data_IF_167382895177
#
_entry.id   IF_167382895177
#
_cell.length_a   1.000
_cell.length_b   1.000
_cell.length_c   1.000
_cell.angle_alpha   90.00
_cell.angle_beta   90.00
_cell.angle_gamma   90.00
#
_symmetry.space_group_name_H-M   'P 1'
#
loop_
_entity.id
_entity.type
_entity.pdbx_description
1 polymer ?
#
# COMPACT_ATOMS: atom_id res chain seq x y z
N UNK A 1 -21.21 0.05 -5.31
CA UNK A 1 -20.83 1.15 -4.35
C UNK A 1 -20.72 1.01 -2.66
N UNK A 2 -19.10 1.11 -2.33
CA UNK A 2 -19.33 0.57 -0.71
C UNK A 2 -20.20 1.40 -0.15
N UNK A 3 -21.06 1.21 1.33
CA UNK A 3 -21.44 1.89 1.82
C UNK A 3 -20.83 3.09 2.71
N UNK A 4 -19.45 2.97 2.87
CA UNK A 4 -18.74 3.87 3.70
C UNK A 4 -18.49 4.93 2.88
N UNK A 5 -18.58 4.68 0.95
CA UNK A 5 -18.20 5.93 0.01
C UNK A 5 -19.27 6.81 -0.05
N UNK A 6 -20.78 5.89 0.41
CA UNK A 6 -22.05 6.70 0.69
C UNK A 6 -22.08 7.88 1.73
N UNK A 7 -21.61 7.02 2.94
CA UNK A 7 -21.45 8.30 4.58
C UNK A 7 -20.47 9.14 4.38
N UNK A 8 -19.25 8.81 3.49
CA UNK A 8 -18.35 9.82 3.30
C UNK A 8 -18.71 11.05 2.52
N UNK A 9 -19.41 10.84 1.48
CA UNK A 9 -20.02 11.35 0.30
C UNK A 9 -20.99 12.51 0.92
N UNK A 10 -21.80 11.87 1.79
CA UNK A 10 -22.99 12.30 2.20
C UNK A 10 -22.26 13.85 3.38
N UNK A 11 -21.34 13.49 4.08
CA UNK A 11 -20.86 13.86 5.45
C UNK A 11 -19.90 15.18 5.07
N UNK A 12 -19.31 14.76 3.77
CA UNK A 12 -18.30 15.74 3.66
C UNK A 12 -18.26 16.15 2.02
N UNK A 13 -19.69 16.54 1.85
CA UNK A 13 -20.78 17.43 0.79
C UNK A 13 -20.07 18.83 0.81
N UNK A 14 -19.79 19.19 -0.29
CA UNK A 14 -18.87 20.60 -0.57
C UNK A 14 -18.08 20.90 0.17
N UNK A 15 -16.72 19.80 0.59
CA UNK A 15 -15.34 19.71 1.50
C UNK A 15 -14.63 20.11 -0.08
N UNK A 16 -13.67 20.50 -0.08
CA UNK A 16 -12.49 19.50 -0.69
C UNK A 16 -11.94 18.68 -0.32
N UNK A 17 -12.36 17.26 -0.64
CA UNK A 17 -11.83 16.27 -0.09
C UNK A 17 -12.13 14.96 -1.12
N UNK A 18 -11.49 14.22 -0.74
CA UNK A 18 -11.04 12.97 -2.15
C UNK A 18 -10.45 11.33 -1.26
N UNK A 19 -11.50 10.67 -1.78
CA UNK A 19 -10.89 9.09 -1.51
C UNK A 19 -9.30 8.74 -2.25
N UNK A 20 -8.73 8.43 -1.68
CA UNK A 20 -7.79 7.97 -1.95
C UNK A 20 -6.45 6.66 -2.11
N UNK A 21 -5.59 6.47 -2.71
CA UNK A 21 -4.70 4.94 -2.29
C UNK A 21 -5.45 3.53 -2.73
N UNK A 22 -5.28 2.83 -1.87
CA UNK A 22 -5.51 1.46 -1.88
C UNK A 22 -6.97 1.34 -2.10
N UNK A 23 -8.02 2.08 -1.44
CA UNK A 23 -9.77 1.95 -1.80
C UNK A 23 -9.74 2.82 -3.08
N UNK A 24 -9.16 3.95 -4.24
CA UNK A 24 -9.20 3.83 -5.40
C UNK A 24 -8.98 3.09 -5.87
N UNK A 25 -8.11 1.97 -5.75
CA UNK A 25 -7.11 1.11 -6.73
C UNK A 25 -7.81 -0.15 -6.77
N UNK A 26 -8.44 -1.06 -5.39
CA UNK A 26 -9.15 -1.87 -5.15
C UNK A 26 -10.20 -2.19 -5.76
N UNK A 27 -11.21 -0.54 -5.95
CA UNK A 27 -12.53 -0.04 -6.92
C UNK A 27 -11.98 -0.48 -7.94
N UNK A 28 -10.89 0.20 -8.65
CA UNK A 28 -11.05 0.01 -10.16
C UNK A 28 -11.02 -1.30 -10.56
N UNK A 29 -10.15 -2.12 -9.46
CA UNK A 29 -9.82 -3.51 -9.46
C UNK A 29 -10.93 -4.49 -9.45
N UNK A 30 -12.26 -3.49 -9.05
CA UNK A 30 -13.49 -4.55 -8.33
C UNK A 30 -13.52 -5.51 -7.20
N UNK A 31 -12.68 -4.94 -6.34
CA UNK A 31 -11.80 -5.56 -4.89
C UNK A 31 -12.89 -4.72 -3.85
N UNK A 32 -13.32 -5.86 -3.29
CA UNK A 32 -13.80 -4.78 -1.75
C UNK A 32 -13.00 -4.19 -1.37
N UNK A 33 -13.71 -3.31 -0.98
CA UNK A 33 -12.91 -1.87 -0.13
C UNK A 33 -13.57 -1.40 1.46
N UNK A 34 -12.91 -2.23 2.05
CA UNK A 34 -13.28 -1.86 3.60
C UNK A 34 -12.73 -0.97 4.30
N UNK A 35 -11.79 -0.70 4.06
CA UNK A 35 -11.00 1.13 4.23
C UNK A 35 -10.86 1.59 3.66
N UNK A 36 -11.30 3.03 3.88
CA UNK A 36 -11.57 3.95 3.21
C UNK A 36 -10.69 5.25 3.52
N UNK A 37 -9.75 5.48 2.48
CA UNK A 37 -8.78 6.60 3.16
C UNK A 37 -9.06 8.15 2.13
N UNK A 38 -9.32 8.68 2.97
CA UNK A 38 -9.70 10.18 2.68
C UNK A 38 -9.17 10.89 3.00
N UNK A 39 -8.40 12.02 1.63
CA UNK A 39 -7.70 13.38 1.86
C UNK A 39 -8.36 14.23 2.19
N UNK A 40 -8.29 15.45 2.83
CA UNK A 40 -9.06 16.72 3.21
C UNK A 40 -7.94 17.78 2.88
N UNK A 41 -8.49 18.86 2.54
CA UNK A 41 -7.84 20.49 2.25
C UNK A 41 -8.25 21.04 3.48
N UNK A 42 -9.34 20.49 4.69
CA UNK A 42 -9.72 20.84 5.91
C UNK A 42 -9.09 20.70 6.60
N UNK A 43 -9.83 20.68 7.93
CA UNK A 43 -9.01 20.29 9.08
C UNK A 43 -9.59 18.57 9.29
N UNK A 44 -8.61 17.66 9.47
CA UNK A 44 -8.70 16.20 9.39
C UNK A 44 -9.92 16.10 10.63
N UNK A 45 -9.88 16.94 12.28
CA UNK A 45 -10.76 16.71 13.17
C UNK A 45 -11.85 16.73 13.05
N UNK A 46 -12.48 18.00 12.87
CA UNK A 46 -13.42 18.24 12.57
C UNK A 46 -14.52 17.69 11.20
N UNK A 47 -13.64 17.00 10.05
CA UNK A 47 -14.43 16.81 9.38
C UNK A 47 -14.27 15.19 9.40
N UNK A 48 -13.88 14.48 10.51
CA UNK A 48 -13.40 13.26 10.94
C UNK A 48 -14.40 13.39 11.95
N UNK A 49 -15.12 14.22 12.70
CA UNK A 49 -16.18 13.86 13.48
C UNK A 49 -17.62 14.44 12.94
N UNK A 50 -17.76 15.33 11.76
CA UNK A 50 -18.68 15.16 10.78
C UNK A 50 -19.16 13.92 10.68
N UNK A 51 -18.20 13.22 9.85
CA UNK A 51 -18.28 11.80 9.45
C UNK A 51 -19.11 10.72 9.99
N UNK A 52 -18.26 10.91 11.46
CA UNK A 52 -18.61 10.13 12.42
C UNK A 52 -20.29 10.42 13.16
N UNK A 53 -20.21 11.72 13.06
CA UNK A 53 -22.55 12.07 13.17
C UNK A 53 -22.92 11.15 12.38
N UNK A 54 -22.81 11.28 10.78
CA UNK A 54 -23.03 10.59 9.77
C UNK A 54 -23.11 9.11 10.11
N UNK A 55 -22.50 8.75 10.15
CA UNK A 55 -21.71 6.94 10.30
C UNK A 55 -22.36 6.75 11.86
N UNK A 56 -22.75 7.94 12.77
CA UNK A 56 -23.59 7.11 13.65
C UNK A 56 -21.86 6.10 14.47
N UNK A 57 -21.33 6.94 14.57
CA UNK A 57 -19.86 6.15 15.54
C UNK A 57 -18.61 6.82 15.60
N UNK A 58 -18.15 6.47 16.86
CA UNK A 58 -16.79 7.67 17.30
C UNK A 58 -15.35 7.97 15.73
N UNK A 59 -14.99 8.85 16.16
CA UNK A 59 -14.11 9.28 15.69
C UNK A 59 -12.86 9.63 16.54
N UNK A 60 -11.34 8.84 16.50
CA UNK A 60 -9.90 9.32 17.39
C UNK A 60 -8.99 9.44 16.41
N UNK A 61 -8.28 10.12 16.89
CA UNK A 61 -6.79 10.05 16.51
C UNK A 61 -6.02 8.60 16.56
N UNK A 62 -5.43 8.60 15.23
CA UNK A 62 -4.46 7.42 15.48
C UNK A 62 -3.33 7.72 15.65
N UNK A 63 -2.84 8.95 15.67
CA UNK A 63 -1.47 9.25 16.20
C UNK A 63 -1.48 10.95 15.49
N UNK A 64 -0.59 11.27 16.82
CA UNK A 64 -0.59 12.87 17.07
C UNK A 64 0.41 13.05 15.97
N UNK A 65 1.30 12.39 15.13
CA UNK A 65 2.41 12.44 14.21
C UNK A 65 2.02 13.21 12.85
N UNK A 66 1.14 12.38 12.83
CA UNK A 66 0.33 12.75 10.91
C UNK A 66 -0.89 13.24 10.90
N UNK A 67 -1.49 13.33 12.14
CA UNK A 67 -3.06 13.99 12.23
C UNK A 67 -4.07 13.15 11.52
N UNK A 68 -3.71 12.35 11.20
CA UNK A 68 -4.96 11.44 10.86
C UNK A 68 -5.95 10.75 11.82
N UNK A 69 -7.27 10.50 11.33
CA UNK A 69 -8.48 10.74 12.16
C UNK A 69 -8.99 9.78 11.80
N UNK A 70 -9.49 8.25 12.39
CA UNK A 70 -10.03 7.20 11.93
C UNK A 70 -11.72 7.03 12.82
N UNK A 71 -12.60 7.05 11.93
CA UNK A 71 -14.07 7.24 12.16
C UNK A 71 -14.27 5.43 11.80
N UNK A 72 -15.15 4.70 13.07
CA UNK A 72 -15.45 3.96 12.94
C UNK A 72 -16.74 3.52 12.67
N UNK A 73 -17.79 2.84 12.24
CA UNK A 73 -19.10 2.43 12.18
C UNK A 73 -19.24 1.29 13.11
N UNK A 74 -20.47 1.57 13.91
CA UNK A 74 -20.51 0.40 14.92
C UNK A 74 -21.66 -0.23 14.41
N UNK A 75 -21.38 -1.33 14.64
CA UNK A 75 -22.03 -2.54 12.96
C UNK A 75 -21.87 -2.78 11.87
N UNK A 76 -20.88 -2.37 11.33
CA UNK A 76 -20.79 -2.44 10.00
C UNK A 76 -18.88 -2.58 9.90
N UNK A 77 -18.85 -3.46 8.43
CA UNK A 77 -17.27 -3.92 8.47
C UNK A 77 -16.73 -2.63 7.92
N UNK A 78 -16.44 -1.71 8.16
CA UNK A 78 -16.05 -0.78 7.28
C UNK A 78 -15.38 0.59 8.10
N UNK A 79 -14.55 1.24 8.24
CA UNK A 79 -13.56 2.48 8.66
C UNK A 79 -13.30 3.47 7.62
N UNK A 80 -13.11 4.50 7.91
CA UNK A 80 -12.63 5.80 7.01
C UNK A 80 -11.14 6.30 7.74
N UNK A 81 -10.52 6.36 7.17
CA UNK A 81 -9.47 7.59 7.77
C UNK A 81 -9.61 8.87 7.09
N UNK A 82 -9.35 9.64 8.07
CA UNK A 82 -9.57 11.32 7.38
C UNK A 82 -7.94 11.77 7.50
N UNK A 83 -7.35 12.34 6.25
CA UNK A 83 -5.92 12.75 6.55
C UNK A 83 -6.31 14.05 5.85
N UNK A 84 -4.84 14.93 6.53
CA UNK A 84 -4.72 16.40 5.67
C UNK A 84 -4.16 15.95 4.59
N UNK A 85 -4.00 16.80 3.48
CA UNK A 85 -3.29 17.27 2.18
C UNK A 85 -2.02 16.80 2.66
N UNK A 86 -0.73 15.95 1.84
CA UNK A 86 0.58 16.41 2.18
C UNK A 86 0.73 17.63 0.87
N UNK A 87 0.80 18.81 1.38
CA UNK A 87 0.88 20.17 0.32
C UNK A 87 -0.54 20.99 0.11
N UNK A 88 -0.14 21.77 -0.50
CA UNK A 88 -1.27 22.23 -1.44
C UNK A 88 -2.71 22.04 -1.99
N UNK A 89 -2.24 21.10 -2.42
CA UNK A 89 -3.57 20.30 -3.70
C UNK A 89 -3.17 19.04 -3.84
N UNK A 90 -4.31 18.23 -4.10
CA UNK A 90 -4.19 16.77 -4.45
C UNK A 90 -2.78 16.05 -5.06
N UNK A 91 -2.84 16.88 -5.77
CA UNK A 91 -1.60 16.54 -7.18
C UNK A 91 -0.06 16.08 -6.29
N UNK A 92 0.12 16.98 -5.19
CA UNK A 92 1.12 17.46 -4.23
C UNK A 92 1.00 15.95 -3.32
N UNK A 93 0.43 15.92 -2.63
CA UNK A 93 -0.45 14.72 -2.13
C UNK A 93 -0.26 13.59 -2.48
N UNK A 94 -0.31 13.53 -3.95
CA UNK A 94 -0.37 12.20 -4.95
C UNK A 94 1.23 11.99 -4.77
N UNK A 95 2.15 12.88 -5.29
CA UNK A 95 3.58 13.06 -6.01
C UNK A 95 4.49 12.01 -4.54
N UNK A 96 3.63 12.27 -3.08
CA UNK A 96 4.74 12.05 -1.78
C UNK A 96 4.29 10.35 -2.15
N UNK A 97 3.44 9.73 -2.68
CA UNK A 97 2.94 8.05 -2.45
C UNK A 97 4.02 7.10 -3.22
N UNK A 98 3.71 6.18 -2.90
CA UNK A 98 5.16 5.27 -3.30
C UNK A 98 4.84 4.41 -4.75
N UNK A 99 3.91 4.26 -4.83
CA UNK A 99 3.26 3.58 -6.63
C UNK A 99 2.32 4.40 -7.24
N UNK A 100 2.26 4.44 -8.88
CA UNK A 100 1.15 5.17 -9.37
C UNK A 100 -0.01 4.70 -9.17
N UNK A 101 -0.27 3.14 -8.90
CA UNK A 101 -1.31 2.51 -8.47
C UNK A 101 -2.02 3.11 -7.58
N UNK A 102 -0.73 3.78 -6.21
CA UNK A 102 -1.83 4.21 -5.21
C UNK A 102 -2.46 5.59 -5.06
N UNK A 103 -1.53 6.17 -6.67
CA UNK A 103 -1.27 7.61 -6.44
C UNK A 103 -2.34 7.92 -7.72
N UNK A 104 -3.54 7.69 -7.17
CA UNK A 104 -5.23 8.38 -7.59
C UNK A 104 -5.82 8.83 -6.89
N UNK A 105 -6.92 9.81 -6.90
CA UNK A 105 -7.32 10.32 -6.22
C UNK A 105 -8.98 10.53 -6.77
N UNK A 106 -10.12 10.23 -6.44
CA UNK A 106 -11.73 10.74 -6.41
C UNK A 106 -12.05 11.35 -5.88
N UNK A 107 -12.71 12.75 -6.20
CA UNK A 107 -13.31 13.43 -5.44
C UNK A 107 -14.69 13.24 -4.98
N UNK A 108 -15.07 13.19 -3.91
CA UNK A 108 -16.31 12.97 -2.97
C UNK A 108 -17.35 13.48 -3.34
N UNK A 109 -17.31 14.32 -4.14
CA UNK A 109 -18.34 15.79 -4.78
C UNK A 109 -18.86 15.27 -6.04
N UNK A 110 -17.83 14.03 -7.02
CA UNK A 110 -18.16 13.57 -7.97
C UNK A 110 -17.42 14.20 -8.69
N UNK A 111 -16.65 14.15 -9.89
CA UNK A 111 -16.45 14.40 -11.04
C UNK A 111 -15.32 13.31 -11.74
N UNK A 112 -14.26 13.35 -12.55
CA UNK A 112 -12.96 13.05 -13.05
C UNK A 112 -12.02 12.24 -11.91
N UNK A 113 -11.47 10.95 -11.72
CA UNK A 113 -10.54 10.85 -11.58
C UNK A 113 -8.79 12.06 -11.48
N UNK A 114 -8.51 12.05 -10.51
CA UNK A 114 -6.96 12.52 -10.37
C UNK A 114 -6.13 11.60 -10.18
N UNK A 115 -5.55 11.28 -11.58
CA UNK A 115 -4.39 10.74 -12.10
C UNK A 115 -3.46 11.23 -12.83
N UNK A 116 -2.58 12.06 -12.28
CA UNK A 116 -1.56 12.71 -12.22
C UNK A 116 -0.01 12.08 -13.55
N UNK A 117 -0.21 10.72 -12.38
CA UNK A 117 0.98 9.63 -12.61
C UNK A 117 0.98 8.51 -13.67
N UNK A 118 -0.43 8.18 -14.03
CA UNK A 118 -0.83 7.54 -14.63
C UNK A 118 -1.64 6.13 -14.30
N UNK A 119 -1.66 5.83 -13.19
CA UNK A 119 -2.28 4.82 -12.18
C UNK A 119 -2.89 4.15 -12.77
N UNK A 120 -4.22 4.87 -13.50
CA UNK A 120 -5.03 3.99 -14.24
C UNK A 120 -4.67 3.05 -15.54
N UNK A 121 -3.70 3.44 -16.09
CA UNK A 121 -2.95 2.97 -17.44
C UNK A 121 -2.30 1.91 -16.84
N UNK A 122 -1.46 2.23 -15.47
CA UNK A 122 -0.51 0.56 -14.98
C UNK A 122 -1.36 -0.49 -13.95
N UNK A 123 -2.44 0.15 -13.62
CA UNK A 123 -3.91 -0.96 -13.46
C UNK A 123 -4.06 -1.88 -14.44
N UNK A 124 -4.62 -1.37 -15.79
CA UNK A 124 -5.02 -2.30 -16.91
C UNK A 124 -3.76 -2.90 -17.45
N UNK A 125 -2.50 -2.17 -16.97
CA UNK A 125 -1.43 -3.32 -17.63
C UNK A 125 -0.41 -3.87 -16.37
N UNK A 126 -1.24 -3.94 -15.26
CA UNK A 126 -0.95 -5.12 -14.21
C UNK A 126 0.55 -4.56 -13.97
N UNK A 127 0.99 -3.53 -13.71
CA UNK A 127 2.62 -2.98 -13.86
C UNK A 127 2.49 -2.18 -12.27
N UNK A 128 3.38 -2.43 -11.55
CA UNK A 128 4.05 -1.71 -10.13
C UNK A 128 5.03 -0.90 -10.48
N UNK A 129 4.51 0.54 -10.77
CA UNK A 129 6.02 1.69 -10.62
C UNK A 129 5.78 2.74 -9.85
N UNK A 130 7.13 2.66 -9.43
CA UNK A 130 7.08 4.21 -8.51
C UNK A 130 6.69 5.15 -9.45
N UNK A 131 5.96 6.17 -7.69
CA UNK A 131 5.69 7.55 -8.81
C UNK A 131 6.71 8.52 -8.80
N UNK A 132 7.65 8.53 -8.05
CA UNK A 132 9.16 9.35 -8.60
C UNK A 132 10.59 8.66 -7.62
N UNK A 133 11.50 8.87 -8.56
CA UNK A 133 12.52 8.30 -7.49
C UNK A 133 13.18 8.59 -6.42
N UNK A 134 12.84 9.48 -6.12
CA UNK A 134 12.86 10.09 -4.34
C UNK A 134 11.60 9.40 -4.01
N UNK A 135 10.28 8.70 -4.32
CA UNK A 135 9.72 8.33 -3.40
C UNK A 135 10.40 6.93 -3.03
N UNK A 136 11.27 5.82 -2.56
CA UNK A 136 11.92 5.34 -2.29
C UNK A 136 13.26 6.05 -1.11
N UNK A 137 13.36 7.25 -1.58
CA UNK A 137 14.44 8.30 -0.40
C UNK A 137 13.45 8.32 0.43
N UNK A 138 12.20 8.55 0.55
CA UNK A 138 11.39 9.73 1.61
C UNK A 138 11.27 8.15 2.69
N UNK A 139 11.12 6.86 2.03
CA UNK A 139 10.33 5.88 3.45
C UNK A 139 10.93 4.54 2.48
N UNK A 140 12.22 4.18 3.04
CA UNK A 140 13.09 2.84 2.80
C UNK A 140 11.80 1.59 2.99
N UNK A 141 10.71 1.60 3.60
CA UNK A 141 9.96 0.35 3.59
C UNK A 141 9.35 0.70 2.13
N UNK A 142 8.85 1.14 1.51
CA UNK A 142 8.55 1.26 0.01
C UNK A 142 9.46 -0.22 -0.94
N UNK A 143 10.51 -0.16 -0.55
CA UNK A 143 10.98 -1.35 -1.45
C UNK A 143 11.01 -2.31 -0.63
N UNK A 144 10.73 -3.15 0.63
CA UNK A 144 9.62 -3.88 0.90
C UNK A 144 8.49 -3.86 0.85
N UNK A 145 7.44 -2.87 0.51
CA UNK A 145 6.10 -2.59 -0.10
C UNK A 145 6.09 -3.26 -1.58
N UNK A 146 7.03 -3.04 -2.43
CA UNK A 146 7.13 -3.95 -3.90
C UNK A 146 6.67 -4.77 -3.80
N UNK A 147 7.58 -5.90 -2.87
CA UNK A 147 7.40 -7.12 -2.81
C UNK A 147 6.04 -7.96 -2.69
N UNK A 148 5.36 -7.02 -1.33
CA UNK A 148 4.24 -6.82 -0.72
C UNK A 148 2.95 -6.46 -1.71
N UNK A 149 3.33 -5.62 -2.24
CA UNK A 149 2.13 -5.20 -3.63
C UNK A 149 2.54 -6.14 -5.00
N UNK A 150 3.26 -6.56 -5.08
CA UNK A 150 3.92 -7.48 -6.40
C UNK A 150 2.86 -8.87 -5.89
N UNK A 151 3.18 -9.29 -4.90
CA UNK A 151 2.65 -10.59 -4.56
C UNK A 151 0.88 -10.10 -4.38
N UNK A 152 0.67 -9.30 -3.70
CA UNK A 152 -1.08 -9.04 -2.98
C UNK A 152 -1.60 -8.62 -3.99
N UNK A 153 -1.40 -8.46 -5.45
CA UNK A 153 -1.81 -8.05 -6.22
C UNK A 153 -1.44 -8.46 -7.79
N UNK A 154 -0.38 -9.61 -7.76
CA UNK A 154 -0.34 -10.10 -8.91
C UNK A 154 0.03 -9.03 -10.08
N UNK A 155 1.00 -8.11 -9.66
CA UNK A 155 1.49 -7.12 -10.33
C UNK A 155 2.99 -7.09 -10.82
N UNK A 156 3.46 -7.01 -11.74
CA UNK A 156 5.06 -6.71 -12.48
C UNK A 156 5.76 -5.08 -12.24
N UNK A 157 6.40 -5.25 -10.98
CA UNK A 157 7.42 -3.96 -10.97
C UNK A 157 7.92 -3.79 -12.90
N UNK A 158 7.97 -2.65 -13.02
CA UNK A 158 9.36 -1.88 -14.12
C UNK A 158 9.93 -2.12 -13.92
N UNK A 159 11.29 -1.61 -14.95
CA UNK A 159 12.73 -2.15 -14.89
C UNK A 159 12.89 -0.85 -14.17
N UNK A 160 12.72 0.01 -14.01
CA UNK A 160 13.19 1.66 -13.69
C UNK A 160 12.65 1.75 -12.22
N UNK A 161 11.41 0.66 -11.90
CA UNK A 161 11.26 0.43 -10.42
C UNK A 161 12.22 -0.37 -9.73
N UNK A 162 12.48 -1.20 -10.39
CA UNK A 162 13.25 -2.50 -9.92
C UNK A 162 14.63 -2.26 -9.64
N UNK A 163 15.05 -1.28 -10.28
CA UNK A 163 16.73 -1.25 -10.41
C UNK A 163 16.88 0.18 -9.15
N UNK A 164 15.63 1.29 -9.30
CA UNK A 164 15.92 2.22 -7.96
C UNK A 164 15.89 1.40 -6.84
N UNK A 165 14.74 0.59 -6.99
CA UNK A 165 14.37 -0.44 -5.12
C UNK A 165 15.37 -1.14 -5.14
N UNK A 166 16.18 -1.55 -6.13
CA UNK A 166 17.56 -2.81 -5.44
C UNK A 166 19.12 -1.82 -5.01
N UNK A 167 18.85 -0.50 -5.47
CA UNK A 167 19.55 0.84 -5.15
C UNK A 167 19.25 1.00 -3.83
N UNK A 168 18.79 0.61 -3.01
CA UNK A 168 17.97 1.69 -1.86
C UNK A 168 17.71 0.31 -0.91
N UNK A 169 18.02 -1.15 -1.30
CA UNK A 169 17.64 -2.00 0.20
C UNK A 169 18.33 -2.08 0.95
N UNK A 170 19.54 -1.66 0.60
CA UNK A 170 20.78 -1.45 2.36
C UNK A 170 19.81 -0.35 3.01
N UNK A 171 18.81 0.47 2.75
CA UNK A 171 18.59 1.20 3.36
C UNK A 171 17.32 1.04 4.26
N UNK A 172 16.78 -0.36 3.89
CA UNK A 172 15.73 -0.71 4.93
C UNK A 172 16.12 -0.96 6.09
N UNK A 173 17.47 -0.62 6.50
CA UNK A 173 18.48 -1.23 8.16
C UNK A 173 17.99 0.21 8.68
N UNK A 174 17.27 1.52 8.28
CA UNK A 174 16.99 2.48 8.45
C UNK A 174 15.88 2.74 9.38
N UNK A 175 14.82 1.50 8.84
CA UNK A 175 13.54 1.31 9.04
C UNK A 175 13.30 1.05 10.53
N UNK A 176 12.50 1.49 11.21
CA UNK A 176 11.72 0.69 12.47
C UNK A 176 11.66 -0.76 12.52
N UNK A 177 11.87 -1.80 13.13
CA UNK A 177 11.81 -3.36 13.02
C UNK A 177 10.28 -3.46 13.10
N UNK A 178 10.10 -2.85 13.95
CA UNK A 178 8.16 -3.14 14.17
C UNK A 178 7.52 -2.68 12.59
N UNK A 179 7.72 -1.75 11.88
CA UNK A 179 7.05 -1.88 10.58
C UNK A 179 8.06 -2.66 9.37
N UNK A 180 9.23 -3.26 9.45
CA UNK A 180 9.51 -4.18 8.82
C UNK A 180 8.67 -5.47 8.94
N UNK A 181 8.57 -5.34 10.08
CA UNK A 181 7.84 -7.03 10.71
C UNK A 181 6.46 -6.95 9.85
N UNK A 182 5.73 -5.69 10.22
CA UNK A 182 4.56 -5.38 10.02
C UNK A 182 3.96 -5.89 8.45
N UNK A 183 5.03 -5.50 7.45
CA UNK A 183 4.83 -4.98 6.08
C UNK A 183 5.66 -7.14 5.67
N UNK A 184 6.26 -7.32 6.08
CA UNK A 184 6.86 -9.04 6.42
C UNK A 184 6.17 -10.08 6.39
N UNK A 185 4.70 -9.96 7.55
CA UNK A 185 4.15 -10.23 7.69
C UNK A 185 2.82 -10.65 6.78
N UNK A 186 2.73 -9.11 5.75
CA UNK A 186 1.25 -9.05 5.43
C UNK A 186 2.40 -9.68 3.78
N UNK A 187 3.25 -9.47 3.20
CA UNK A 187 3.79 -10.08 2.23
C UNK A 187 3.87 -11.88 2.55
N UNK A 188 4.32 -12.94 3.76
CA UNK A 188 4.27 -13.98 3.95
C UNK A 188 2.45 -14.63 4.06
N UNK A 189 1.78 -13.78 4.68
CA UNK A 189 0.50 -14.13 4.66
C UNK A 189 -0.22 -14.04 3.21
N UNK A 190 0.17 -13.34 1.87
CA UNK A 190 -0.16 -13.46 0.74
C UNK A 190 -0.27 -14.74 -0.26
N UNK A 191 -1.66 -14.68 -0.53
CA UNK A 191 -1.94 -15.67 -1.51
C UNK A 191 -0.42 -16.19 -2.47
N UNK A 192 0.20 -15.29 -3.21
CA UNK A 192 1.42 -15.73 -3.94
C UNK A 192 2.98 -14.79 -2.91
N UNK A 193 2.86 -15.62 -1.86
CA UNK A 193 4.15 -15.34 -1.01
C UNK A 193 5.47 -15.79 -1.49
N UNK A 194 5.34 -17.04 -2.68
CA UNK A 194 6.77 -17.33 -2.77
C UNK A 194 7.08 -15.89 -3.95
N UNK A 195 6.39 -15.86 -4.80
CA UNK A 195 6.62 -14.98 -6.00
C UNK A 195 7.08 -13.39 -5.33
N UNK A 196 6.45 -12.56 -4.16
CA UNK A 196 7.15 -11.67 -3.55
C UNK A 196 8.22 -11.63 -2.96
N UNK A 197 8.50 -13.04 -2.02
CA UNK A 197 10.14 -13.66 -1.59
C UNK A 197 11.26 -13.52 -2.28
N UNK A 198 10.43 -14.69 -3.77
CA UNK A 198 11.23 -14.59 -5.02
C UNK A 198 12.00 -12.56 -5.21
N UNK A 199 10.84 -11.85 -5.38
CA UNK A 199 11.50 -10.41 -5.69
C UNK A 199 12.04 -9.99 -4.36
N UNK A 200 11.63 -10.06 -3.31
CA UNK A 200 12.69 -9.45 -2.58
C UNK A 200 14.20 -9.92 -2.65
N UNK A 201 14.58 -11.18 -2.95
CA UNK A 201 15.62 -11.77 -3.65
C UNK A 201 16.59 -11.12 -4.43
N UNK A 202 15.73 -10.92 -5.80
CA UNK A 202 16.01 -10.15 -6.83
C UNK A 202 16.34 -8.65 -6.59
N UNK A 203 15.90 -8.17 -5.50
CA UNK A 203 15.75 -6.76 -4.73
C UNK A 203 16.99 -6.54 -3.48
N UNK A 204 17.43 -7.89 -3.18
CA UNK A 204 18.52 -8.04 -2.13
C UNK A 204 18.07 -7.34 -0.95
N UNK A 205 16.59 -7.64 -0.98
CA UNK A 205 16.31 -7.46 0.24
C UNK A 205 16.52 -8.40 1.65
N UNK A 206 16.61 -9.55 0.54
CA UNK A 206 16.23 -10.74 2.01
C UNK A 206 17.89 -10.56 2.95
N UNK A 207 18.92 -10.07 2.62
CA UNK A 207 20.14 -10.20 3.03
C UNK A 207 20.12 -9.36 4.67
N UNK A 208 19.14 -7.79 4.35
CA UNK A 208 18.96 -6.84 5.42
C UNK A 208 17.49 -7.21 6.21
N UNK A 209 16.41 -8.30 5.93
CA UNK A 209 15.19 -8.26 6.36
C UNK A 209 14.73 -9.47 6.96
N UNK A 210 15.95 -10.68 6.58
CA UNK A 210 16.09 -12.04 6.86
C UNK A 210 17.57 -12.78 6.59
N UNK A 211 18.48 -12.23 7.40
CA UNK A 211 19.67 -12.91 6.73
C UNK A 211 19.55 -14.13 7.41
N UNK A 212 19.13 -14.45 8.46
CA UNK A 212 19.12 -16.13 8.25
C UNK A 212 18.42 -17.14 7.16
N UNK A 213 17.49 -16.85 6.21
CA UNK A 213 16.98 -17.25 4.86
C UNK A 213 18.50 -17.47 4.30
N UNK A 214 19.80 -16.42 4.15
CA UNK A 214 20.49 -15.90 3.02
C UNK A 214 21.49 -17.59 3.47
N UNK A 215 21.58 -17.87 4.90
CA UNK A 215 22.44 -18.82 5.37
C UNK A 215 21.81 -20.67 4.76
N UNK A 216 20.37 -19.84 4.60
CA UNK A 216 20.13 -21.87 3.96
C UNK A 216 20.19 -21.96 2.40
N UNK A 217 20.35 -20.94 1.90
CA UNK A 217 21.11 -21.25 0.34
C UNK A 217 21.81 -22.23 0.26
N UNK A 218 21.69 -23.56 -0.39
CA UNK A 218 22.36 -24.45 -0.78
C UNK A 218 22.57 -25.45 -0.07
N UNK A 219 22.09 -25.49 1.67
CA UNK A 219 21.64 -26.81 2.20
C UNK A 219 20.86 -27.67 2.05
N UNK A 220 21.10 -29.01 1.31
CA UNK A 220 20.25 -29.99 0.90
C UNK A 220 19.47 -30.33 2.59
N UNK A 221 17.98 -30.08 1.85
CA UNK A 221 17.05 -30.40 2.92
C UNK A 221 17.30 -31.95 3.14
N UNK A 222 18.00 -32.40 4.19
CA UNK A 222 18.25 -33.69 4.97
C UNK A 222 17.42 -34.79 4.69
N UNK A 223 17.50 -35.94 4.32
CA UNK A 223 16.52 -36.91 4.17
C UNK A 223 15.33 -37.37 4.83
N UNK A 224 14.97 -36.84 6.19
CA UNK A 224 14.00 -36.87 6.88
C UNK A 224 12.62 -36.03 6.93
N UNK A 225 12.88 -34.80 5.59
CA UNK A 225 11.92 -34.31 5.26
C UNK A 225 11.18 -34.06 4.34
N UNK A 226 10.65 -35.26 3.41
CA UNK A 226 9.97 -35.50 2.31
C UNK A 226 8.68 -35.19 2.86
N UNK A 227 7.76 -34.44 3.14
CA UNK A 227 6.72 -34.57 2.73
C UNK A 227 6.45 -34.58 0.91
N UNK A 228 5.87 -35.38 0.54
CA UNK A 228 5.65 -36.02 -0.63
C UNK A 228 4.74 -34.79 -1.31
N UNK A 229 5.26 -33.78 -2.34
CA UNK A 229 5.26 -33.56 -3.49
C UNK A 229 6.08 -32.98 -4.26
N UNK A 230 5.96 -33.43 -5.77
CA UNK A 230 7.02 -33.34 -6.72
C UNK A 230 6.68 -32.41 -7.82
N UNK A 231 7.76 -31.17 -7.90
CA UNK A 231 8.20 -30.99 -8.82
C UNK A 231 9.37 -29.97 -9.16
N UNK A 232 9.75 -30.02 -10.15
CA UNK A 232 11.24 -29.56 -9.57
C UNK A 232 11.75 -28.49 -10.21
N UNK A 233 12.42 -27.60 -9.00
CA UNK A 233 13.32 -26.52 -9.02
C UNK A 233 13.82 -25.90 -9.83
N UNK A 234 12.70 -24.79 -10.34
CA UNK A 234 13.45 -23.50 -10.98
C UNK A 234 13.94 -22.31 -10.40
N UNK A 235 15.43 -22.49 -9.80
CA UNK A 235 16.16 -21.79 -9.69
C UNK A 235 17.68 -21.46 -10.17
N UNK A 236 17.33 -20.59 -11.45
CA UNK A 236 19.21 -20.24 -12.32
C UNK A 236 19.81 -19.91 -11.10
N UNK A 237 20.99 -20.35 -10.56
CA UNK A 237 22.23 -20.23 -10.26
C UNK A 237 23.16 -19.44 -11.14
N UNK A 238 22.83 -18.35 -11.14
CA UNK A 238 24.25 -16.90 -11.24
C UNK A 238 23.71 -15.86 -10.92
#
# INVERSE_FOLDING_TARGET
MSEALEVAREALRGERAWVVGGAVRDRLLGRPVLDLDVAVAGEPRTLARHLAVVAGGPAFELSGAFGAWRVHAPGREWQVDVTALQGDSIQEDLAQRDFTVNAIAEPLDGGPLVDPFGGAGDLERRCLRMVSDEAFDRDPLRVLRLARFAAGLGFEPDEATIAAAAQRATRIGEVAQERVFGELKHLVTSDDALEGLELMDRLRLTEHVLPELVTLRGVEQNRFHRSRSSSPSRWPTS
#
